data_IF_616703014068
#
_entry.id   IF_616703014068
#
_cell.length_a   1.000
_cell.length_b   1.000
_cell.length_c   1.000
_cell.angle_alpha   90.00
_cell.angle_beta   90.00
_cell.angle_gamma   90.00
#
_symmetry.space_group_name_H-M   'P 1'
#
loop_
_entity.id
_entity.type
_entity.pdbx_description
1 polymer ?
#
# COMPACT_ATOMS: atom_id res chain seq x y z
N UNK A 1 -8.71 16.80 -18.81
CA UNK A 1 -8.17 15.85 -17.56
C UNK A 1 -7.95 14.78 -17.78
N UNK A 2 -8.74 13.90 -18.09
CA UNK A 2 -8.38 12.59 -18.32
C UNK A 2 -7.50 12.41 -19.74
N UNK A 3 -7.65 13.23 -20.63
CA UNK A 3 -6.80 12.95 -21.96
C UNK A 3 -5.44 13.38 -21.55
N UNK A 4 -4.82 14.37 -20.43
CA UNK A 4 -3.59 14.56 -20.31
C UNK A 4 -2.84 13.57 -19.12
N UNK A 5 -3.89 12.52 -18.67
CA UNK A 5 -3.49 11.45 -18.00
C UNK A 5 -3.04 10.30 -19.05
N UNK A 6 -3.41 10.17 -19.89
CA UNK A 6 -3.76 9.35 -21.18
C UNK A 6 -2.03 9.22 -21.70
N UNK A 7 -2.01 10.83 -22.00
CA UNK A 7 -0.59 11.41 -22.46
C UNK A 7 0.21 10.91 -22.31
N UNK A 8 0.60 10.63 -20.48
CA UNK A 8 1.76 10.33 -19.47
C UNK A 8 1.33 8.60 -19.38
N UNK A 9 0.92 8.23 -19.98
CA UNK A 9 0.81 6.76 -20.02
C UNK A 9 -0.16 6.20 -18.43
N UNK A 10 -0.61 7.08 -18.24
CA UNK A 10 -1.32 6.94 -16.92
C UNK A 10 -2.93 6.41 -17.46
N UNK A 11 -3.61 5.42 -17.24
CA UNK A 11 -5.10 5.17 -17.49
C UNK A 11 -5.59 5.68 -16.43
N UNK A 12 -6.14 6.59 -16.50
CA UNK A 12 -7.54 7.26 -15.25
C UNK A 12 -8.95 5.74 -15.19
N UNK A 13 -8.88 5.76 -16.11
CA UNK A 13 -10.73 5.00 -15.98
C UNK A 13 -10.63 3.52 -16.35
N UNK A 14 -9.22 3.14 -16.04
CA UNK A 14 -8.73 1.70 -16.02
C UNK A 14 -9.99 0.99 -17.09
N UNK A 15 -10.53 1.23 -18.33
CA UNK A 15 -11.72 0.34 -19.10
C UNK A 15 -10.93 -1.11 -19.43
N UNK A 16 -9.62 -0.85 -19.73
CA UNK A 16 -8.82 -2.19 -20.18
C UNK A 16 -8.85 -3.17 -19.04
N UNK A 17 -8.45 -2.95 -18.13
CA UNK A 17 -8.38 -3.73 -17.18
C UNK A 17 -9.73 -4.22 -16.65
N UNK A 18 -10.64 -3.08 -16.49
CA UNK A 18 -11.83 -3.69 -16.15
C UNK A 18 -13.12 -4.61 -17.19
N UNK A 19 -12.26 -4.49 -18.53
CA UNK A 19 -12.58 -5.77 -19.55
C UNK A 19 -11.92 -6.75 -19.06
N UNK A 20 -10.56 -6.94 -18.71
CA UNK A 20 -9.72 -7.75 -18.65
C UNK A 20 -10.18 -8.99 -17.43
N UNK A 21 -10.64 -8.54 -16.46
CA UNK A 21 -11.17 -9.02 -15.25
C UNK A 21 -12.76 -8.82 -15.01
N UNK A 22 -13.81 -8.59 -15.95
CA UNK A 22 -15.01 -8.57 -16.18
C UNK A 22 -15.59 -10.17 -15.92
N UNK A 23 -15.01 -11.00 -16.12
CA UNK A 23 -14.97 -12.72 -15.60
C UNK A 23 -14.83 -13.14 -14.51
N UNK A 24 -13.71 -12.59 -13.78
CA UNK A 24 -13.16 -13.12 -12.69
C UNK A 24 -14.19 -12.94 -11.45
N UNK A 25 -14.18 -14.20 -10.68
CA UNK A 25 -15.33 -14.03 -9.55
C UNK A 25 -14.85 -13.16 -8.95
N UNK A 26 -16.55 -12.51 -8.02
CA UNK A 26 -16.47 -11.24 -7.50
C UNK A 26 -16.62 -11.17 -6.06
N UNK A 27 -16.21 -12.44 -5.54
CA UNK A 27 -15.76 -12.65 -4.20
C UNK A 27 -17.35 -12.79 -3.54
N UNK A 28 -17.02 -13.06 -2.05
CA UNK A 28 -18.24 -13.86 -1.73
C UNK A 28 -19.43 -12.27 -1.34
N UNK A 29 -19.02 -11.14 -1.16
CA UNK A 29 -19.89 -9.94 -1.12
C UNK A 29 -19.91 -8.90 -2.86
N UNK A 30 -20.40 -9.79 -3.65
CA UNK A 30 -20.63 -8.68 -5.01
C UNK A 30 -21.09 -6.90 -4.38
N UNK A 31 -20.19 -5.96 -5.03
CA UNK A 31 -20.83 -4.56 -4.44
C UNK A 31 -20.02 -4.24 -3.05
N UNK A 32 -19.53 -5.12 -2.81
CA UNK A 32 -18.58 -4.07 -1.46
C UNK A 32 -17.46 -3.59 -1.75
N UNK A 33 -16.84 -2.81 -1.52
CA UNK A 33 -15.79 -1.79 -1.52
C UNK A 33 -14.93 -2.65 -1.98
N UNK A 34 -13.94 -3.28 -1.49
CA UNK A 34 -12.98 -4.39 -1.22
C UNK A 34 -13.93 -5.84 -1.83
N UNK A 35 -13.00 -6.60 -2.41
CA UNK A 35 -13.05 -8.08 -2.72
C UNK A 35 -13.12 -8.95 -1.14
N UNK A 36 -14.43 -9.71 -0.84
CA UNK A 36 -14.04 -10.47 0.13
C UNK A 36 -14.28 -11.65 -0.24
N UNK A 37 -13.47 -13.03 0.01
CA UNK A 37 -13.08 -14.25 0.00
C UNK A 37 -13.61 -15.13 0.76
N UNK A 38 -14.13 -16.22 1.18
CA UNK A 38 -14.05 -17.07 2.16
C UNK A 38 -13.17 -17.13 3.03
N UNK A 39 -13.51 -17.68 4.02
CA UNK A 39 -12.34 -17.58 5.03
C UNK A 39 -11.06 -18.57 4.83
N UNK A 40 -10.49 -17.85 5.15
CA UNK A 40 -8.98 -19.21 4.40
C UNK A 40 -8.88 -20.13 5.57
N UNK A 41 -9.02 -20.08 6.98
CA UNK A 41 -9.18 -21.23 7.53
C UNK A 41 -10.65 -21.93 7.75
N UNK A 42 -11.76 -21.75 6.34
CA UNK A 42 -12.55 -22.33 5.84
C UNK A 42 -14.05 -22.30 7.18
N UNK A 43 -13.85 -21.51 8.18
CA UNK A 43 -14.90 -20.91 8.91
C UNK A 43 -16.24 -20.23 7.79
N UNK A 44 -16.84 -20.75 8.33
CA UNK A 44 -17.93 -20.20 7.28
C UNK A 44 -18.83 -18.99 7.95
N UNK A 45 -19.05 -18.57 9.32
CA UNK A 45 -19.08 -17.72 9.48
C UNK A 45 -18.09 -16.31 9.16
N UNK A 46 -16.95 -16.66 8.51
CA UNK A 46 -16.02 -15.39 8.63
C UNK A 46 -15.75 -15.40 7.04
N UNK A 47 -15.12 -14.37 6.96
CA UNK A 47 -14.05 -14.08 5.82
C UNK A 47 -13.21 -13.63 5.23
N UNK A 48 -12.31 -13.62 4.78
CA UNK A 48 -11.33 -12.91 4.16
C UNK A 48 -10.78 -11.79 3.12
N UNK A 49 -10.56 -10.63 3.37
CA UNK A 49 -9.94 -9.86 2.04
C UNK A 49 -8.57 -9.84 2.86
N UNK A 50 -7.96 -9.63 1.12
CA UNK A 50 -6.58 -9.69 1.00
C UNK A 50 -6.50 -8.36 0.11
N UNK A 51 -5.69 -7.23 0.31
CA UNK A 51 -5.58 -5.61 -0.39
C UNK A 51 -4.04 -5.67 -0.30
N UNK A 52 -3.93 -4.79 -1.42
CA UNK A 52 -2.33 -4.24 -1.65
C UNK A 52 -2.66 -3.21 -2.56
N UNK A 53 -2.06 -2.04 -1.86
CA UNK A 53 -1.19 -0.71 -2.45
C UNK A 53 -0.20 -0.29 -2.20
N UNK A 54 0.59 1.05 -2.57
CA UNK A 54 1.19 1.46 -1.96
C UNK A 54 1.31 3.42 -2.79
N UNK A 55 2.67 3.90 -1.80
CA UNK A 55 2.78 5.27 -2.13
C UNK A 55 2.46 5.69 -3.70
N UNK A 56 2.98 4.69 -4.63
CA UNK A 56 2.98 4.69 -6.03
C UNK A 56 4.23 6.53 -6.31
N UNK A 57 3.88 6.84 -7.00
CA UNK A 57 5.20 8.09 -7.55
C UNK A 57 5.51 9.39 -6.67
N UNK A 58 4.71 9.01 -5.94
CA UNK A 58 5.13 10.19 -4.54
C UNK A 58 6.21 9.59 -3.67
N UNK A 59 6.56 8.83 -3.67
CA UNK A 59 7.84 8.31 -3.77
C UNK A 59 8.71 9.22 -4.22
N UNK A 60 8.68 9.04 -5.90
CA UNK A 60 9.82 9.89 -6.25
C UNK A 60 9.85 11.23 -6.15
N UNK A 61 8.79 12.13 -5.30
CA UNK A 61 8.61 13.71 -5.30
C UNK A 61 9.62 13.39 -3.47
N UNK A 62 9.11 12.59 -3.17
CA UNK A 62 9.90 12.18 -1.42
C UNK A 62 11.36 12.44 -1.85
N UNK A 63 11.48 11.50 -2.70
CA UNK A 63 13.08 11.42 -2.91
C UNK A 63 13.78 12.51 -3.35
N UNK A 64 12.95 13.51 -4.52
CA UNK A 64 13.74 14.84 -4.77
C UNK A 64 13.73 15.66 -3.67
N UNK A 65 12.82 15.89 -2.70
CA UNK A 65 12.99 16.54 -1.64
C UNK A 65 13.65 16.46 -0.44
N UNK A 66 14.40 14.96 -0.46
CA UNK A 66 15.44 14.65 0.25
C UNK A 66 16.34 14.86 -0.57
N UNK A 67 16.57 15.04 -1.33
CA UNK A 67 17.91 15.38 -2.43
C UNK A 67 18.39 16.99 -1.64
N UNK A 68 17.13 17.75 -2.04
CA UNK A 68 17.09 19.15 -2.25
C UNK A 68 17.75 19.32 -0.66
N UNK A 69 16.99 18.71 0.38
CA UNK A 69 16.73 19.30 2.08
C UNK A 69 17.76 18.59 2.74
N UNK A 70 17.95 16.93 2.28
CA UNK A 70 18.74 16.30 3.40
C UNK A 70 18.00 15.59 4.50
N UNK A 71 16.73 16.11 4.64
CA UNK A 71 15.66 15.70 5.40
C UNK A 71 15.04 14.09 5.31
N UNK A 72 15.77 13.38 5.98
CA UNK A 72 14.45 11.90 6.08
C UNK A 72 13.12 12.00 5.97
N UNK A 73 12.35 13.33 6.67
CA UNK A 73 11.18 12.70 7.29
C UNK A 73 10.18 12.60 6.03
N UNK A 74 11.30 12.53 5.18
CA UNK A 74 9.93 12.46 3.44
C UNK A 74 10.15 10.74 3.03
N UNK A 75 10.98 10.30 3.85
CA UNK A 75 10.90 8.44 3.53
C UNK A 75 9.98 8.57 5.21
N UNK A 76 10.19 8.90 6.35
CA UNK A 76 9.12 8.58 7.06
C UNK A 76 7.75 8.56 6.16
N UNK A 77 6.99 9.82 5.70
CA UNK A 77 5.57 9.83 5.28
C UNK A 77 5.14 8.73 4.28
N UNK A 78 5.95 8.80 3.74
CA UNK A 78 6.19 7.23 2.66
C UNK A 78 5.49 5.92 3.00
N UNK A 79 5.74 5.60 4.51
CA UNK A 79 5.55 4.73 4.87
C UNK A 79 3.99 4.95 5.42
N UNK A 80 3.63 5.83 6.11
CA UNK A 80 2.12 6.34 6.19
C UNK A 80 1.45 6.28 5.08
N UNK A 81 1.51 6.58 3.83
CA UNK A 81 1.11 6.76 2.86
C UNK A 81 0.72 5.48 2.04
N UNK A 82 1.42 4.75 1.82
CA UNK A 82 1.74 3.04 1.62
C UNK A 82 0.68 1.97 2.24
N UNK A 83 0.66 2.49 4.13
CA UNK A 83 -0.02 1.91 4.46
C UNK A 83 -1.84 2.68 4.52
N UNK A 84 -1.63 3.75 4.78
CA UNK A 84 -3.30 4.15 4.68
C UNK A 84 -4.23 3.99 3.62
N UNK A 85 -3.45 3.86 2.22
CA UNK A 85 -3.99 3.53 1.34
C UNK A 85 -4.66 1.85 1.21
N UNK A 86 -4.21 1.19 2.32
CA UNK A 86 -4.73 0.11 1.97
C UNK A 86 -5.43 -0.08 3.06
N UNK A 87 -4.92 0.52 4.33
CA UNK A 87 -6.54 0.13 5.63
C UNK A 87 -7.46 1.43 5.46
N UNK A 88 -7.63 2.11 4.98
CA UNK A 88 -8.81 2.98 4.57
C UNK A 88 -10.15 2.38 3.61
N UNK A 89 -9.51 1.54 2.92
CA UNK A 89 -9.84 0.99 1.53
C UNK A 89 -10.45 -0.52 2.51
N UNK A 90 -9.89 -1.12 3.20
CA UNK A 90 -10.03 -2.52 4.35
C UNK A 90 -11.69 -1.37 5.08
N UNK A 91 -11.40 -0.57 5.61
CA UNK A 91 -12.41 0.09 6.69
C UNK A 91 -13.51 0.32 5.90
N UNK A 92 -13.29 0.52 4.16
CA UNK A 92 -14.53 0.69 3.71
C UNK A 92 -15.71 -0.35 3.71
N UNK A 93 -14.88 -1.74 4.05
CA UNK A 93 -15.64 -2.71 4.47
C UNK A 93 -15.63 -3.09 6.41
N UNK A 94 -15.79 -2.47 6.84
CA UNK A 94 -15.67 -3.06 8.17
C UNK A 94 -14.34 -3.56 8.93
N UNK A 95 -13.36 -4.00 8.39
CA UNK A 95 -12.42 -4.35 8.71
C UNK A 95 -11.49 -3.75 9.22
N UNK A 96 -11.23 -3.59 10.38
CA UNK A 96 -10.66 -2.93 11.41
C UNK A 96 -9.32 -3.61 12.28
N UNK A 97 -9.79 -5.02 12.61
CA UNK A 97 -9.49 -5.59 13.47
C UNK A 97 -8.51 -6.77 13.01
N UNK A 98 -7.62 -7.63 13.31
CA UNK A 98 -7.16 -8.90 13.22
C UNK A 98 -6.34 -8.61 11.92
N UNK A 99 -5.86 -7.11 11.29
CA UNK A 99 -5.24 -6.83 10.38
C UNK A 99 -3.51 -7.52 10.44
N UNK A 100 -3.43 -8.10 9.48
CA UNK A 100 -1.81 -8.41 8.87
C UNK A 100 -1.14 -7.94 8.01
N UNK A 101 -0.17 -6.59 8.84
CA UNK A 101 0.28 -6.35 7.46
C UNK A 101 2.00 -6.76 7.18
N UNK A 102 1.81 -7.23 6.00
CA UNK A 102 3.46 -7.05 5.30
C UNK A 102 3.71 -6.15 4.41
N UNK A 103 4.89 -5.87 4.16
CA UNK A 103 5.40 -4.68 3.23
C UNK A 103 6.61 -4.97 2.26
N UNK A 104 6.64 -4.35 1.13
CA UNK A 104 7.51 -4.82 0.28
C UNK A 104 8.71 -3.23 -0.23
N UNK A 105 9.97 -3.28 -0.01
CA UNK A 105 10.09 -1.87 -0.06
C UNK A 105 11.34 -2.37 -1.55
N UNK A 106 11.32 -2.01 -3.00
CA UNK A 106 11.96 -2.01 -4.00
C UNK A 106 12.85 -0.52 -3.64
N UNK A 107 14.41 -0.72 -3.45
CA UNK A 107 15.35 0.52 -3.80
C UNK A 107 16.40 0.41 -5.14
N UNK A 108 17.22 1.64 -5.36
CA UNK A 108 18.06 1.77 -6.34
C UNK A 108 19.41 2.23 -4.57
N UNK A 109 20.13 0.83 -4.40
CA UNK A 109 20.94 1.10 -3.27
C UNK A 109 22.09 2.57 -3.78
N UNK A 110 22.24 2.65 -4.89
CA UNK A 110 23.48 3.80 -5.31
C UNK A 110 22.65 5.32 -5.05
N UNK A 111 21.27 5.29 -4.86
CA UNK A 111 20.68 6.71 -4.41
C UNK A 111 19.82 6.55 -3.14
N UNK A 112 19.74 5.16 -2.73
CA UNK A 112 18.87 5.39 -1.39
C UNK A 112 19.60 4.48 -0.50
N UNK A 113 21.05 4.87 0.44
CA UNK A 113 21.12 4.41 1.52
C UNK A 113 20.10 3.85 2.95
N UNK A 114 20.82 3.35 3.56
CA UNK A 114 20.34 2.54 4.63
C UNK A 114 19.35 3.28 5.50
N UNK A 115 19.99 4.67 5.75
CA UNK A 115 19.51 5.40 6.70
C UNK A 115 18.05 6.01 5.94
N UNK A 116 17.83 6.00 4.88
CA UNK A 116 16.51 6.01 4.16
C UNK A 116 15.44 4.94 4.41
N UNK A 117 15.77 3.85 4.34
CA UNK A 117 15.49 2.79 4.39
C UNK A 117 14.77 2.27 6.22
N UNK A 118 15.68 2.69 7.18
CA UNK A 118 15.57 2.54 8.62
C UNK A 118 14.29 3.93 8.59
N UNK A 119 14.69 5.30 8.15
CA UNK A 119 13.19 6.03 8.24
C UNK A 119 11.86 5.36 7.77
N UNK A 120 11.97 4.92 6.17
CA UNK A 120 10.90 3.94 5.89
C UNK A 120 10.03 3.44 7.65
N UNK A 121 10.54 2.38 7.89
CA UNK A 121 10.58 1.28 8.59
C UNK A 121 10.45 1.88 9.97
N UNK A 122 10.95 2.92 10.31
CA UNK A 122 10.63 3.61 11.52
C UNK A 122 9.00 4.21 11.29
N UNK A 123 8.88 4.75 10.31
CA UNK A 123 7.59 5.39 9.66
C UNK A 123 6.19 4.38 9.52
N UNK A 124 6.44 3.45 9.33
CA UNK A 124 5.59 1.88 9.48
C UNK A 124 5.54 1.68 10.60
N UNK A 125 6.35 1.55 11.96
CA UNK A 125 6.31 1.59 13.31
C UNK A 125 5.24 2.65 14.00
N UNK A 126 5.77 4.44 13.66
CA UNK A 126 4.90 4.83 14.36
C UNK A 126 3.89 5.11 13.79
N UNK A 127 3.29 5.01 12.55
CA UNK A 127 1.74 5.09 11.81
C UNK A 127 0.75 3.94 12.38
N UNK A 128 1.59 2.81 12.47
CA UNK A 128 0.74 1.27 13.05
C UNK A 128 0.41 2.05 14.72
N UNK A 129 1.32 2.13 15.04
CA UNK A 129 1.49 2.70 16.82
C UNK A 129 0.24 3.39 17.08
N UNK A 130 -0.10 4.39 15.84
CA UNK A 130 -0.92 5.75 15.80
C UNK A 130 -2.84 5.04 15.70
N UNK A 131 -2.46 4.14 14.69
CA UNK A 131 -3.60 3.37 14.40
C UNK A 131 -4.19 2.52 15.37
N UNK A 132 -3.51 1.94 15.96
CA UNK A 132 -3.67 0.65 16.94
C UNK A 132 -4.08 1.80 18.56
N UNK A 133 -4.04 3.41 18.68
CA UNK A 133 -4.26 3.61 19.95
C UNK A 133 -5.79 4.60 18.79
N UNK A 134 -6.00 3.93 17.57
CA UNK A 134 -7.28 4.89 17.38
C UNK A 134 -8.23 3.46 17.16
N UNK A 135 -7.60 2.48 17.77
CA UNK A 135 -8.82 0.80 17.58
C UNK A 135 -8.36 0.01 16.59
N UNK A 136 -7.32 0.68 15.89
CA UNK A 136 -7.21 -0.59 14.28
C UNK A 136 -6.47 -1.62 14.81
N UNK A 137 -6.67 -2.83 14.93
CA UNK A 137 -5.45 -3.88 15.31
C UNK A 137 -4.78 -4.64 13.88
N UNK A 138 -3.76 -3.90 14.31
CA UNK A 138 -2.65 -4.15 13.19
C UNK A 138 -1.82 -4.86 13.74
N UNK A 139 -0.76 -5.91 13.11
CA UNK A 139 0.01 -6.27 13.35
C UNK A 139 0.89 -6.58 12.45
N UNK A 140 2.40 -6.28 12.62
CA UNK A 140 3.03 -6.04 11.57
C UNK A 140 3.79 -7.37 11.30
N UNK A 141 3.98 -8.52 10.56
CA UNK A 141 4.37 -9.26 9.76
C UNK A 141 5.59 -9.58 9.26
N UNK A 142 6.09 -8.20 9.11
CA UNK A 142 7.84 -7.99 8.44
C UNK A 142 7.15 -7.28 7.08
N UNK A 143 8.36 -7.75 6.17
CA UNK A 143 8.47 -7.58 4.66
C UNK A 143 9.95 -8.08 4.14
N UNK A 144 10.26 -7.76 2.69
CA UNK A 144 11.36 -7.98 1.46
C UNK A 144 11.65 -6.32 1.31
N UNK A 145 13.39 -6.62 1.62
CA UNK A 145 13.98 -5.34 0.84
C UNK A 145 14.86 -5.52 -0.15
N UNK A 146 14.26 -5.16 -1.59
CA UNK A 146 15.37 -5.89 -2.35
C UNK A 146 16.18 -4.43 -3.15
N UNK A 147 16.96 -4.47 -3.55
CA UNK A 147 18.19 -3.91 -4.21
C UNK A 147 18.27 -4.50 -5.82
N UNK A 148 17.26 -3.36 -6.29
CA UNK A 148 16.50 -3.68 -7.43
C UNK A 148 16.84 -2.13 -8.20
N UNK A 149 17.64 -1.63 -8.40
CA UNK A 149 18.30 -0.46 -8.89
C UNK A 149 18.13 -0.90 -10.21
N UNK A 150 17.80 -1.55 -11.29
CA UNK A 150 17.78 -1.44 -12.32
C UNK A 150 16.20 -2.03 -12.73
N UNK A 151 15.65 -1.41 -11.61
CA UNK A 151 14.12 -1.59 -12.04
C UNK A 151 13.67 -0.24 -11.68
N UNK A 152 14.03 0.05 -10.48
CA UNK A 152 13.48 1.19 -9.92
C UNK A 152 14.33 2.86 -9.49
#
# INVERSE_FOLDING_TARGET
MAESYLSRGVSPTKDDVKKAVANQDKGAFPGAFCKLIDDLAGDPDYCTAIHADGAGTKSSVAYIAYRETGDLKWFRGIAQDSLVMNTDDLACVGALEKLSLSNTIGRNAHRVDGKCIAAVIEGYNNIVGKLQDMGFDISMCGGETADVGDLV
#
